data_IF_995231565134
#
_entry.id   IF_995231565134
#
_cell.length_a   1.000
_cell.length_b   1.000
_cell.length_c   1.000
_cell.angle_alpha   90.00
_cell.angle_beta   90.00
_cell.angle_gamma   90.00
#
_symmetry.space_group_name_H-M   'P 1'
#
loop_
_entity.id
_entity.type
_entity.pdbx_description
1 polymer ?
#
# COMPACT_ATOMS: atom_id res chain seq x y z
N UNK A 1 32.13 -8.26 4.84
CA UNK A 1 30.85 -8.64 4.49
C UNK A 1 29.94 -9.17 5.38
N UNK A 2 28.78 -8.43 6.20
CA UNK A 2 27.62 -8.33 6.73
C UNK A 2 26.93 -7.28 7.15
N UNK A 3 26.30 -6.26 6.34
CA UNK A 3 25.53 -5.48 6.30
C UNK A 3 23.70 -5.45 6.31
N UNK A 4 23.30 -6.96 6.35
CA UNK A 4 22.00 -7.32 6.62
C UNK A 4 21.34 -6.29 7.78
N UNK A 5 21.00 -5.14 7.36
CA UNK A 5 20.05 -4.46 8.64
C UNK A 5 18.73 -4.65 7.95
N UNK A 6 18.48 -5.65 8.86
CA UNK A 6 17.12 -6.31 9.20
C UNK A 6 16.19 -6.11 10.06
N UNK A 7 16.81 -5.12 11.00
CA UNK A 7 15.70 -4.25 11.65
C UNK A 7 14.54 -4.25 10.55
N UNK A 8 13.62 -5.23 11.43
CA UNK A 8 12.32 -4.50 10.95
C UNK A 8 11.79 -2.88 10.89
N UNK A 9 11.01 -1.89 9.79
CA UNK A 9 11.31 -0.66 10.17
C UNK A 9 10.34 -1.11 11.14
N UNK A 10 9.94 -0.48 12.32
CA UNK A 10 8.68 -0.21 13.45
C UNK A 10 8.59 1.48 12.96
N UNK A 11 7.96 1.42 11.50
CA UNK A 11 7.40 2.04 10.80
C UNK A 11 5.59 2.31 11.10
N UNK A 12 5.53 3.23 11.46
CA UNK A 12 3.77 3.71 11.83
C UNK A 12 3.80 3.62 10.50
N UNK A 13 2.41 2.66 10.59
CA UNK A 13 1.36 2.70 9.18
C UNK A 13 1.04 3.96 8.56
N UNK A 14 1.60 4.42 7.92
CA UNK A 14 1.27 5.99 7.05
C UNK A 14 -0.20 5.81 6.45
N UNK A 15 -0.96 6.90 7.23
CA UNK A 15 -2.32 7.14 6.82
C UNK A 15 -2.40 7.90 5.44
N UNK A 16 -2.90 7.73 4.65
CA UNK A 16 -2.80 8.25 2.97
C UNK A 16 -3.69 8.30 2.60
N UNK A 17 -3.78 9.53 1.97
CA UNK A 17 -5.35 9.70 0.76
C UNK A 17 -5.42 9.92 -0.53
N UNK A 18 -5.65 8.71 -1.08
CA UNK A 18 -5.27 7.87 -2.27
C UNK A 18 -6.56 9.39 -3.29
N UNK A 19 -5.31 10.24 -3.88
CA UNK A 19 -6.70 10.76 -4.72
C UNK A 19 -5.64 10.09 -6.36
N UNK A 20 -7.06 11.21 -7.19
CA UNK A 20 -7.02 10.64 -8.67
C UNK A 20 -5.42 10.73 -9.41
N UNK A 21 -4.26 10.77 -9.49
CA UNK A 21 -3.22 10.73 -9.78
C UNK A 21 -2.33 11.44 -8.80
N UNK A 22 -2.32 11.75 -7.61
CA UNK A 22 -1.61 11.89 -6.50
C UNK A 22 -2.43 11.30 -4.89
N UNK A 23 -1.25 11.25 -4.21
CA UNK A 23 -1.98 10.89 -2.75
C UNK A 23 -1.20 11.66 -1.82
N UNK A 24 -2.03 11.80 -0.76
CA UNK A 24 -2.03 13.33 0.29
C UNK A 24 -1.30 12.00 1.48
N UNK A 25 -0.24 12.38 1.88
CA UNK A 25 0.09 11.26 3.10
C UNK A 25 -0.82 12.62 4.06
N UNK A 26 -1.59 12.15 5.08
CA UNK A 26 -2.81 12.47 5.98
C UNK A 26 -1.53 12.39 7.24
N UNK A 27 -1.05 11.03 7.52
CA UNK A 27 -0.22 11.02 8.64
C UNK A 27 1.03 10.13 8.20
N UNK A 28 2.40 10.66 8.56
CA UNK A 28 3.84 10.58 8.19
C UNK A 28 4.21 8.59 8.91
N UNK A 29 4.52 8.09 8.16
CA UNK A 29 4.33 6.59 8.41
C UNK A 29 5.67 6.60 7.48
N UNK A 30 6.22 4.77 7.73
CA UNK A 30 7.35 4.58 6.90
C UNK A 30 6.47 4.03 5.91
N UNK A 31 5.22 3.03 5.93
CA UNK A 31 4.47 2.41 4.89
C UNK A 31 3.14 2.10 5.12
N UNK A 32 2.47 1.76 4.33
CA UNK A 32 1.06 1.47 3.59
C UNK A 32 0.64 -0.16 4.06
N UNK A 33 -0.91 -0.63 4.58
CA UNK A 33 -0.54 -2.25 4.34
C UNK A 33 -1.41 -2.51 2.79
N UNK A 34 -1.13 -3.15 2.61
CA UNK A 34 -1.71 -3.60 1.37
C UNK A 34 -3.83 -3.87 2.00
N UNK A 35 -4.02 -3.73 1.18
CA UNK A 35 -5.81 -4.11 1.75
C UNK A 35 -6.26 -5.44 1.05
N UNK A 36 -5.52 -5.85 0.20
CA UNK A 36 -6.22 -7.69 -0.29
C UNK A 36 -5.11 -8.67 0.90
N UNK A 37 -3.52 -8.38 0.77
CA UNK A 37 -2.87 -9.10 1.17
C UNK A 37 -2.12 -8.90 2.77
N UNK A 38 -2.28 -7.70 3.09
CA UNK A 38 -2.14 -7.36 4.75
C UNK A 38 -0.49 -7.03 4.26
N UNK A 39 0.30 -7.01 3.31
CA UNK A 39 1.73 -6.91 3.67
C UNK A 39 1.96 -5.25 3.55
N UNK A 40 3.15 -5.07 4.49
CA UNK A 40 3.50 -3.51 4.28
C UNK A 40 4.16 -2.94 3.16
N UNK A 41 3.68 -1.31 2.63
CA UNK A 41 3.98 -1.21 1.30
C UNK A 41 4.92 -0.12 1.37
N UNK A 42 5.94 0.52 1.12
CA UNK A 42 6.31 1.35 1.51
C UNK A 42 6.31 2.33 0.36
N UNK A 43 6.05 3.77 1.05
CA UNK A 43 5.63 4.96 0.80
C UNK A 43 5.96 5.19 -0.88
N UNK A 44 7.56 4.89 -0.59
CA UNK A 44 8.18 4.93 -1.70
C UNK A 44 7.99 3.82 -3.11
N UNK A 45 7.53 2.17 -2.98
CA UNK A 45 7.16 1.67 -3.39
C UNK A 45 5.76 1.34 -4.32
N UNK A 46 4.97 2.32 -3.39
CA UNK A 46 3.42 2.53 -3.89
C UNK A 46 3.16 2.97 -4.96
N UNK A 47 2.64 2.08 -6.12
CA UNK A 47 2.80 1.97 -7.41
C UNK A 47 1.51 1.93 -7.48
N UNK A 48 0.41 1.07 -7.50
CA UNK A 48 -1.02 0.63 -7.14
C UNK A 48 -1.60 0.84 -6.32
N UNK A 49 -2.72 2.10 -6.45
CA UNK A 49 -3.83 2.24 -5.14
C UNK A 49 -4.75 2.55 -6.15
N UNK A 50 -5.89 2.25 -5.44
CA UNK A 50 -7.43 2.52 -5.78
C UNK A 50 -8.39 4.00 -4.85
N UNK A 51 -8.55 4.73 -5.21
CA UNK A 51 -9.22 6.43 -5.17
C UNK A 51 -10.59 6.10 -4.60
N UNK A 52 -11.69 4.82 -5.30
CA UNK A 52 -12.62 5.01 -4.79
C UNK A 52 -12.79 3.98 -3.63
N UNK A 53 -11.87 3.19 -3.67
CA UNK A 53 -11.93 2.21 -2.15
C UNK A 53 -10.66 2.88 -1.45
N UNK A 54 -9.92 3.47 -1.21
CA UNK A 54 -8.86 4.43 -0.27
C UNK A 54 -7.76 3.18 -0.06
N UNK A 55 -7.66 1.87 -0.75
CA UNK A 55 -6.89 0.88 -0.91
C UNK A 55 -5.36 0.79 -1.52
N UNK A 56 -4.32 0.42 -0.80
CA UNK A 56 -3.31 0.63 -1.80
C UNK A 56 -2.50 -1.25 -2.02
N UNK A 57 -2.29 -1.27 -3.19
CA UNK A 57 -1.81 -2.61 -3.76
C UNK A 57 -0.87 -2.99 -3.48
N UNK A 58 -0.03 -3.50 -3.46
CA UNK A 58 1.55 -4.33 -2.89
C UNK A 58 1.89 -4.68 -4.85
N UNK A 59 1.33 -5.04 -5.67
CA UNK A 59 1.51 -5.66 -6.95
C UNK A 59 -0.09 -5.22 -7.69
N UNK A 60 0.05 -5.55 -9.47
CA UNK A 60 -0.74 -5.70 -10.24
C UNK A 60 -1.83 -6.63 -9.92
N UNK A 61 -1.17 -8.13 -9.22
CA UNK A 61 -1.93 -9.39 -8.58
C UNK A 61 -3.20 -9.07 -7.95
N UNK A 62 -2.13 -8.08 -6.58
CA UNK A 62 -3.46 -7.83 -5.87
C UNK A 62 -4.58 -6.96 -5.79
N UNK A 63 -4.36 -6.07 -7.16
CA UNK A 63 -5.50 -4.80 -7.76
C UNK A 63 -6.29 -6.12 -8.72
N UNK A 64 -5.44 -7.04 -9.50
CA UNK A 64 -6.80 -7.91 -10.44
C UNK A 64 -7.19 -8.78 -8.87
N UNK A 65 -6.96 -9.29 -8.24
CA UNK A 65 -7.72 -10.20 -7.41
C UNK A 65 -9.03 -9.61 -6.21
N UNK A 66 -8.37 -7.88 -5.85
CA UNK A 66 -9.54 -7.00 -5.98
C UNK A 66 -10.37 -6.78 -6.62
N UNK A 67 -10.05 -6.46 -7.96
CA UNK A 67 -11.27 -6.49 -8.95
C UNK A 67 -12.16 -7.30 -9.03
N UNK A 68 -11.82 -8.70 -8.99
CA UNK A 68 -12.41 -9.74 -9.25
C UNK A 68 -13.09 -10.05 -8.15
N UNK A 69 -13.07 -9.68 -7.07
CA UNK A 69 -13.79 -9.64 -6.22
C UNK A 69 -15.08 -8.30 -5.99
N UNK A 70 -14.59 -7.53 -6.20
CA UNK A 70 -15.64 -6.77 -6.73
C UNK A 70 -16.54 -6.76 -7.52
N UNK A 71 -16.15 -6.77 -8.60
CA UNK A 71 -16.70 -6.86 -10.21
C UNK A 71 -17.87 -8.52 -10.08
N UNK A 72 -17.52 -9.11 -9.06
CA UNK A 72 -19.09 -10.35 -9.19
C UNK A 72 -20.38 -9.68 -8.06
N UNK A 73 -20.29 -8.06 -8.03
CA UNK A 73 -21.87 -7.77 -7.60
C UNK A 73 -22.42 -7.13 -8.82
#
# INVERSE_FOLDING_TARGET
MNINERLPPSGSEALVDYGHGEFRVVRPGAFVRCAVTGAPIRLEDLRYWSVDWQEAYVSPEAVLLRLRRAGRA
#
